data_IF_546936612315
#
_entry.id   IF_546936612315
#
_cell.length_a   1.000
_cell.length_b   1.000
_cell.length_c   1.000
_cell.angle_alpha   90.00
_cell.angle_beta   90.00
_cell.angle_gamma   90.00
#
_symmetry.space_group_name_H-M   'P 1'
#
loop_
_entity.id
_entity.type
_entity.pdbx_description
1 polymer ?
#
# COMPACT_ATOMS: atom_id res chain seq x y z
N UNK A 1 -3.95 -7.26 18.30
CA UNK A 1 -5.74 -7.36 18.25
C UNK A 1 -5.24 -6.46 16.81
N UNK A 2 -6.47 -6.82 16.24
CA UNK A 2 -7.52 -6.20 14.96
C UNK A 2 -7.55 -4.85 15.19
N UNK A 3 -7.21 -3.71 14.53
CA UNK A 3 -7.29 -2.56 14.83
C UNK A 3 -8.98 -2.29 13.94
N UNK A 4 -9.11 -2.78 13.23
CA UNK A 4 -10.82 -2.84 12.43
C UNK A 4 -11.69 -3.55 13.51
N UNK A 5 -11.33 -4.32 14.17
CA UNK A 5 -12.36 -4.70 15.06
C UNK A 5 -12.31 -3.66 16.94
N UNK A 6 -10.62 -3.66 17.08
CA UNK A 6 -10.86 -2.71 18.36
C UNK A 6 -10.84 -1.14 17.85
N UNK A 7 -10.68 -0.69 17.00
CA UNK A 7 -10.76 0.96 16.92
C UNK A 7 -11.98 1.44 15.49
N UNK A 8 -12.72 0.33 15.64
CA UNK A 8 -13.94 0.66 14.51
C UNK A 8 -13.08 1.14 12.64
N UNK A 9 -12.07 0.69 12.47
CA UNK A 9 -11.02 1.27 11.34
C UNK A 9 -11.21 0.77 9.84
N UNK A 10 -11.73 1.08 9.18
CA UNK A 10 -11.70 0.77 7.35
C UNK A 10 -10.75 0.86 7.05
N UNK A 11 -10.00 0.14 6.52
CA UNK A 11 -8.83 -0.07 5.56
C UNK A 11 -8.87 0.09 3.78
N UNK A 12 -9.81 -0.90 3.62
CA UNK A 12 -10.49 -1.47 2.48
C UNK A 12 -10.67 -0.16 1.40
N UNK A 13 -9.82 0.02 0.71
CA UNK A 13 -10.45 1.50 -0.48
C UNK A 13 -11.74 0.77 -0.91
N UNK A 14 -12.61 2.28 -1.71
CA UNK A 14 -13.63 1.55 -2.63
C UNK A 14 -13.27 0.39 -3.89
N UNK A 15 -14.41 -0.43 -3.79
CA UNK A 15 -13.92 -1.10 -5.35
C UNK A 15 -14.34 -0.48 -6.49
N UNK A 16 -13.16 -1.59 -7.33
CA UNK A 16 -13.78 -0.68 -8.94
C UNK A 16 -15.39 -0.41 -9.32
N UNK A 17 -16.10 -1.25 -9.10
CA UNK A 17 -17.19 -0.92 -9.07
C UNK A 17 -17.95 0.21 -8.89
N UNK A 18 -17.47 0.73 -7.94
CA UNK A 18 -17.84 1.75 -7.56
C UNK A 18 -17.74 3.29 -8.32
N UNK A 19 -16.45 3.17 -9.69
CA UNK A 19 -16.12 3.86 -10.47
C UNK A 19 -15.26 4.43 -10.03
N UNK A 20 -14.25 4.77 -11.38
CA UNK A 20 -13.17 5.39 -11.57
C UNK A 20 -12.39 6.64 -11.03
N UNK A 21 -13.33 7.78 -10.60
CA UNK A 21 -13.03 8.49 -9.84
C UNK A 21 -12.43 8.51 -8.27
N UNK A 22 -13.00 7.45 -7.54
CA UNK A 22 -11.95 6.57 -6.82
C UNK A 22 -10.27 6.18 -6.58
N UNK A 23 -9.77 6.26 -8.13
CA UNK A 23 -8.83 6.10 -8.15
C UNK A 23 -8.10 7.03 -9.24
N UNK A 24 -6.86 7.04 -8.58
CA UNK A 24 -5.88 7.77 -8.99
C UNK A 24 -4.82 7.18 -10.12
N UNK A 25 -4.45 8.45 -11.67
CA UNK A 25 -3.20 8.11 -12.08
C UNK A 25 -1.97 8.66 -11.67
N UNK A 26 -2.28 9.37 -10.39
CA UNK A 26 -1.07 10.30 -9.82
C UNK A 26 -1.00 9.34 -8.48
N UNK A 27 -0.93 9.91 -7.60
CA UNK A 27 -0.43 10.14 -6.22
C UNK A 27 -1.97 9.21 -4.80
N UNK A 28 -2.78 9.71 -5.75
CA UNK A 28 -4.35 9.29 -5.03
C UNK A 28 -4.43 11.05 -4.10
N UNK A 29 -3.67 11.91 -4.09
CA UNK A 29 -4.12 12.85 -3.19
C UNK A 29 -4.76 14.07 -3.63
N UNK A 30 -5.82 14.93 -3.04
CA UNK A 30 -6.78 16.01 -3.21
C UNK A 30 -6.07 16.79 -4.42
N UNK A 31 -6.90 16.91 -5.79
CA UNK A 31 -6.51 17.75 -6.94
C UNK A 31 -5.80 16.80 -7.99
N UNK A 32 -5.32 15.83 -7.41
CA UNK A 32 -4.93 14.81 -9.00
C UNK A 32 -5.91 14.27 -9.71
N UNK A 33 -5.38 13.92 -10.91
CA UNK A 33 -5.88 13.19 -12.00
C UNK A 33 -6.76 11.93 -11.60
N UNK A 34 -7.76 11.23 -11.92
CA UNK A 34 -8.57 10.13 -11.78
C UNK A 34 -8.87 9.79 -12.87
N UNK A 35 -8.84 8.52 -12.92
CA UNK A 35 -9.34 7.48 -14.01
C UNK A 35 -10.94 7.27 -14.62
N UNK A 36 -11.68 8.42 -13.93
CA UNK A 36 -12.84 7.98 -14.22
C UNK A 36 -13.79 8.36 -16.19
N UNK A 37 -12.92 9.55 -16.58
CA UNK A 37 -13.12 8.95 -18.79
C UNK A 37 -11.31 8.98 -19.07
N UNK A 38 -10.68 8.13 -18.44
CA UNK A 38 -9.30 7.74 -19.09
C UNK A 38 -9.55 6.60 -20.00
N UNK A 39 -9.57 6.54 -21.12
CA UNK A 39 -9.60 5.88 -22.46
C UNK A 39 -9.00 4.88 -22.43
N UNK A 40 -7.89 5.20 -21.44
CA UNK A 40 -6.96 3.68 -21.15
C UNK A 40 -7.53 2.64 -20.22
N UNK A 41 -8.68 2.82 -19.26
CA UNK A 41 -9.10 2.46 -18.38
C UNK A 41 -10.71 2.16 -18.12
N UNK A 42 -11.46 0.87 -17.80
CA UNK A 42 -12.39 0.42 -18.42
C UNK A 42 -12.66 -0.50 -16.87
N UNK A 43 -14.13 -0.74 -16.74
CA UNK A 43 -14.58 -1.74 -15.63
C UNK A 43 -15.41 -2.53 -16.56
N UNK A 44 -14.77 -3.96 -16.26
CA UNK A 44 -15.11 -5.05 -16.38
C UNK A 44 -16.11 -5.79 -15.48
N UNK A 45 -17.24 -6.03 -15.37
CA UNK A 45 -18.02 -6.26 -14.59
C UNK A 45 -18.19 -8.28 -14.02
N UNK A 46 -17.24 -8.92 -15.37
CA UNK A 46 -17.61 -10.05 -15.65
C UNK A 46 -16.53 -11.14 -15.89
N UNK A 47 -15.06 -10.67 -15.48
CA UNK A 47 -14.62 -11.31 -15.14
C UNK A 47 -14.17 -12.92 -14.98
N UNK A 48 -13.39 -13.62 -15.73
CA UNK A 48 -13.62 -15.00 -14.98
C UNK A 48 -13.01 -15.46 -13.68
N UNK A 49 -12.07 -14.60 -13.43
CA UNK A 49 -11.22 -14.93 -12.14
C UNK A 49 -11.44 -14.01 -10.86
N UNK A 50 -11.62 -12.71 -11.51
CA UNK A 50 -12.04 -11.40 -11.13
C UNK A 50 -13.34 -11.00 -10.38
N UNK A 51 -14.53 -11.53 -11.24
CA UNK A 51 -16.06 -11.27 -11.41
C UNK A 51 -15.97 -9.52 -11.92
N UNK A 52 -15.88 -8.99 -10.47
CA UNK A 52 -15.62 -7.34 -11.36
C UNK A 52 -14.03 -7.15 -11.28
N UNK A 53 -13.53 -5.75 -12.30
CA UNK A 53 -12.20 -5.77 -12.34
C UNK A 53 -12.10 -4.29 -13.19
N UNK A 54 -10.51 -4.02 -12.57
CA UNK A 54 -10.50 -2.88 -13.76
C UNK A 54 -9.59 -3.46 -15.03
N UNK A 55 -10.11 -3.39 -15.58
CA UNK A 55 -8.58 -3.42 -16.97
C UNK A 55 -7.95 -1.83 -17.35
N UNK A 56 -6.89 -1.89 -17.74
CA UNK A 56 -6.19 -0.59 -17.58
C UNK A 56 -5.10 -1.09 -18.70
N UNK A 57 -4.78 -0.39 -19.72
CA UNK A 57 -3.73 -0.29 -20.91
C UNK A 57 -2.95 0.48 -20.17
N UNK A 58 -1.82 0.07 -20.22
CA UNK A 58 -0.22 0.75 -19.77
C UNK A 58 -0.16 1.85 -20.47
N UNK A 59 -0.49 3.22 -20.35
CA UNK A 59 0.10 3.86 -21.67
C UNK A 59 1.51 5.15 -21.22
N UNK A 60 1.90 5.10 -20.03
CA UNK A 60 2.82 5.70 -19.39
C UNK A 60 4.52 4.90 -19.39
N UNK A 61 5.57 5.57 -18.99
CA UNK A 61 6.09 5.20 -18.66
C UNK A 61 6.43 4.01 -17.06
N UNK A 62 5.76 5.47 -16.11
CA UNK A 62 4.97 4.20 -14.95
C UNK A 62 3.66 4.54 -15.01
N UNK A 63 3.14 3.86 -15.19
CA UNK A 63 1.26 4.08 -14.97
C UNK A 63 1.42 4.06 -13.50
N UNK A 64 0.67 4.44 -13.06
CA UNK A 64 0.58 4.58 -11.03
C UNK A 64 -1.10 4.27 -11.07
N UNK A 65 -1.71 3.72 -10.13
CA UNK A 65 -3.07 3.49 -10.15
C UNK A 65 -2.91 3.77 -8.43
N UNK A 66 -3.87 4.46 -7.67
CA UNK A 66 -3.45 4.63 -6.33
C UNK A 66 -5.24 5.24 -6.09
N UNK A 67 -5.51 4.54 -4.72
CA UNK A 67 -7.13 5.02 -4.35
C UNK A 67 -6.57 6.42 -3.95
N UNK A 68 -7.64 7.37 -3.69
CA UNK A 68 -8.30 8.42 -3.32
C UNK A 68 -8.98 7.73 -1.80
N UNK A 69 -8.08 7.45 -1.35
CA UNK A 69 -8.54 6.48 0.18
C UNK A 69 -7.36 6.57 0.95
N UNK A 70 -7.50 7.66 2.02
CA UNK A 70 -6.00 7.84 2.98
C UNK A 70 -6.31 6.73 4.13
N UNK A 71 -5.65 5.32 4.40
CA UNK A 71 -5.78 4.60 4.94
C UNK A 71 -4.83 4.56 5.90
N UNK A 72 -5.08 5.15 7.18
CA UNK A 72 -4.91 5.63 8.89
C UNK A 72 -3.40 4.45 8.90
N UNK A 73 -2.55 4.99 9.26
CA UNK A 73 -1.10 4.18 9.77
C UNK A 73 -1.17 4.89 11.24
N UNK A 74 -0.84 4.38 12.43
CA UNK A 74 -0.48 4.74 13.70
C UNK A 74 1.50 3.44 13.80
N UNK A 75 1.57 4.36 14.69
CA UNK A 75 2.79 3.48 15.35
C UNK A 75 2.02 2.35 16.22
N UNK A 76 2.69 1.20 14.96
CA UNK A 76 2.29 -0.45 15.63
C UNK A 76 1.44 -0.88 14.92
N UNK A 77 1.05 0.05 13.82
CA UNK A 77 0.24 -0.41 12.98
C UNK A 77 1.02 -1.51 11.80
N UNK A 78 0.06 -2.72 11.29
CA UNK A 78 0.95 -2.91 9.83
C UNK A 78 0.14 -3.65 9.36
N UNK A 79 -0.03 -2.96 7.69
CA UNK A 79 -1.42 -3.12 7.03
C UNK A 79 -0.62 -4.52 6.00
N UNK A 80 -1.38 -5.51 5.57
CA UNK A 80 -1.07 -6.25 4.03
C UNK A 80 -2.01 -5.60 3.14
N UNK A 81 -1.39 -4.86 1.86
CA UNK A 81 -2.14 -4.76 1.01
C UNK A 81 -1.90 -5.85 -0.34
N UNK A 82 -2.78 -6.01 -1.02
CA UNK A 82 -3.04 -7.54 -1.88
C UNK A 82 -4.10 -7.00 -2.58
N UNK A 83 -3.38 -7.48 -3.71
CA UNK A 83 -4.69 -7.55 -5.27
C UNK A 83 -3.98 -8.59 -6.12
N UNK A 84 -4.83 -8.77 -6.67
CA UNK A 84 -4.43 -10.35 -8.19
C UNK A 84 -4.89 -8.88 -9.57
N UNK A 85 -3.80 -9.89 -10.30
CA UNK A 85 -3.31 -8.63 -11.62
C UNK A 85 -2.77 -9.84 -12.43
N UNK A 86 -3.91 -9.84 -13.98
CA UNK A 86 -3.30 -10.50 -14.84
C UNK A 86 -2.72 -9.79 -16.52
N UNK A 87 -2.13 -9.77 -17.01
CA UNK A 87 -1.80 -9.78 -18.27
C UNK A 87 -2.81 -10.49 -19.27
N UNK A 88 -3.52 -9.41 -20.13
CA UNK A 88 -4.30 -9.74 -21.25
C UNK A 88 -4.10 -9.75 -22.33
N UNK A 89 -3.37 -8.95 -22.64
CA UNK A 89 -2.48 -9.01 -24.34
C UNK A 89 -1.59 -7.50 -24.26
N UNK A 90 -0.54 -7.63 -25.23
CA UNK A 90 0.76 -6.73 -25.17
C UNK A 90 1.08 -6.45 -25.17
N UNK A 91 2.46 -5.76 -24.68
CA UNK A 91 3.96 -5.70 -24.10
C UNK A 91 3.77 -6.02 -22.46
N UNK A 92 4.43 -7.05 -21.80
CA UNK A 92 4.76 -7.68 -20.63
C UNK A 92 5.31 -6.71 -19.67
N UNK A 93 4.36 -6.25 -18.75
CA UNK A 93 4.70 -5.19 -17.62
C UNK A 93 5.79 -5.70 -16.53
N UNK A 94 5.88 -4.91 -15.80
CA UNK A 94 6.12 -5.07 -14.11
C UNK A 94 4.90 -4.41 -13.35
N UNK A 95 4.84 -5.21 -12.22
CA UNK A 95 3.55 -4.55 -11.19
C UNK A 95 4.17 -4.65 -9.55
N UNK A 96 4.13 -4.04 -9.01
CA UNK A 96 4.47 -3.35 -7.99
C UNK A 96 3.19 -3.08 -6.90
N UNK A 97 2.93 -3.80 -5.80
CA UNK A 97 2.50 -3.02 -4.68
C UNK A 97 3.01 -1.47 -4.19
N UNK A 98 2.54 -0.42 -4.50
CA UNK A 98 3.19 0.77 -4.26
C UNK A 98 1.84 1.77 -3.37
N UNK A 99 2.72 3.15 -2.42
CA UNK A 99 1.80 3.73 -2.08
C UNK A 99 2.82 5.03 -2.01
N UNK A 100 1.86 6.35 -1.45
CA UNK A 100 2.23 7.74 -1.19
C UNK A 100 2.25 7.50 0.32
N UNK A 101 3.39 7.94 1.08
CA UNK A 101 3.00 8.07 2.55
C UNK A 101 3.05 9.52 2.86
N UNK A 102 1.86 9.44 3.34
CA UNK A 102 1.47 11.17 4.01
C UNK A 102 1.91 11.06 5.24
N UNK A 103 2.02 12.28 5.91
CA UNK A 103 2.87 13.19 7.25
C UNK A 103 1.70 13.68 7.27
N UNK A 104 2.18 14.63 8.95
CA UNK A 104 0.95 15.62 9.45
C UNK A 104 1.12 16.65 8.12
N UNK A 105 -0.09 17.21 8.10
CA UNK A 105 -0.67 18.51 7.52
C UNK A 105 -0.54 18.00 5.87
N UNK A 106 -0.86 16.82 5.60
CA UNK A 106 -1.18 16.19 4.04
C UNK A 106 0.14 16.64 3.50
N UNK A 107 1.24 16.44 4.01
CA UNK A 107 2.96 16.31 3.27
C UNK A 107 3.13 15.29 3.27
N UNK A 108 4.15 14.87 1.90
CA UNK A 108 4.46 14.02 0.96
C UNK A 108 5.75 13.24 2.66
N UNK A 109 5.72 12.81 2.99
CA UNK A 109 6.97 11.70 3.36
C UNK A 109 7.86 10.98 2.20
N UNK A 110 9.20 11.76 2.56
CA UNK A 110 10.17 11.09 1.32
C UNK A 110 11.57 10.41 2.45
N UNK A 111 12.19 10.32 1.86
CA UNK A 111 13.25 8.93 2.52
C UNK A 111 12.33 7.53 2.49
N UNK A 112 11.78 7.60 2.30
CA UNK A 112 10.90 6.01 2.60
C UNK A 112 10.50 5.44 1.23
N UNK A 113 10.88 3.78 1.56
CA UNK A 113 10.29 2.82 0.61
C UNK A 113 9.09 3.02 0.08
N UNK A 114 9.14 3.09 -1.31
CA UNK A 114 7.34 3.89 -1.28
C UNK A 114 6.74 2.36 -2.66
N UNK A 115 7.49 1.37 -3.07
CA UNK A 115 7.27 0.37 -3.82
C UNK A 115 7.81 -0.73 -3.47
N UNK A 116 6.99 -1.76 -3.53
CA UNK A 116 6.81 -2.93 -2.65
C UNK A 116 7.87 -4.00 -3.74
N UNK A 117 7.69 -5.45 -3.20
CA UNK A 117 8.25 -6.50 -3.88
C UNK A 117 7.83 -6.33 -5.76
N UNK A 118 8.60 -6.30 -6.46
CA UNK A 118 8.23 -6.06 -8.35
C UNK A 118 7.79 -7.45 -8.42
N UNK A 119 7.03 -8.06 -9.49
CA UNK A 119 6.60 -9.26 -9.63
C UNK A 119 6.40 -8.82 -11.80
N UNK A 120 7.24 -9.72 -12.94
CA UNK A 120 6.67 -10.01 -14.01
C UNK A 120 5.60 -10.36 -14.06
N UNK A 121 4.53 -9.98 -14.99
CA UNK A 121 3.81 -9.96 -15.56
C UNK A 121 4.33 -11.32 -16.80
N UNK A 122 4.16 -12.69 -17.16
CA UNK A 122 5.23 -13.45 -18.16
C UNK A 122 4.32 -14.26 -19.26
N UNK A 123 3.11 -14.28 -18.63
CA UNK A 123 2.32 -15.57 -19.45
C UNK A 123 0.92 -14.27 -19.41
N UNK A 124 0.17 -14.35 -20.17
CA UNK A 124 -1.17 -14.04 -21.07
C UNK A 124 -1.81 -14.78 -20.12
N UNK A 125 -3.34 -14.32 -19.61
CA UNK A 125 -4.25 -14.72 -18.65
C UNK A 125 -3.82 -15.71 -17.06
N UNK A 126 -2.30 -15.62 -17.09
CA UNK A 126 -1.75 -15.89 -15.94
C UNK A 126 -2.44 -15.06 -14.56
N UNK A 127 -2.97 -15.33 -13.88
CA UNK A 127 -3.12 -14.35 -12.29
C UNK A 127 -2.28 -14.64 -11.70
N UNK A 128 -1.34 -13.84 -11.34
CA UNK A 128 -0.56 -13.05 -10.03
C UNK A 128 -0.96 -12.23 -9.17
N UNK A 129 -0.58 -12.93 -7.67
CA UNK A 129 -0.97 -12.72 -6.29
C UNK A 129 0.10 -11.38 -5.91
N UNK A 130 -0.28 -10.14 -5.97
CA UNK A 130 0.38 -8.85 -5.31
C UNK A 130 0.63 -8.74 -3.79
N UNK A 131 1.34 -8.70 -2.89
CA UNK A 131 1.56 -8.67 -1.93
C UNK A 131 2.67 -7.45 -1.70
N UNK A 132 2.48 -6.61 -0.30
CA UNK A 132 3.14 -5.58 0.50
C UNK A 132 2.74 -5.56 1.58
N UNK A 133 3.62 -5.25 2.70
CA UNK A 133 3.81 -4.93 4.08
C UNK A 133 4.08 -4.04 4.55
N UNK A 134 3.17 -3.05 4.41
CA UNK A 134 3.51 -1.49 5.35
C UNK A 134 3.63 -1.62 7.19
N UNK A 135 4.62 -0.85 7.30
CA UNK A 135 4.56 -0.49 8.86
C UNK A 135 5.32 0.47 9.24
N UNK A 136 5.33 0.84 10.69
CA UNK A 136 6.23 2.18 11.17
C UNK A 136 7.59 1.40 11.57
N UNK A 137 7.71 0.24 11.97
CA UNK A 137 9.31 -0.39 12.06
C UNK A 137 9.92 -1.30 11.66
N UNK A 138 10.93 -0.99 11.65
CA UNK A 138 12.06 -2.22 10.34
C UNK A 138 11.86 -3.45 11.50
N UNK A 139 10.90 -4.28 11.01
CA UNK A 139 10.97 -5.36 11.11
C UNK A 139 10.77 -6.75 9.82
N UNK A 140 11.21 -7.45 10.65
CA UNK A 140 11.67 -8.63 9.29
C UNK A 140 9.80 -9.03 8.34
N UNK A 141 10.29 -9.50 6.85
CA UNK A 141 8.69 -9.32 6.19
C UNK A 141 7.93 -7.61 6.33
N UNK A 142 8.08 -6.93 6.53
CA UNK A 142 7.60 -5.43 6.09
C UNK A 142 8.66 -4.98 5.11
N UNK A 143 7.96 -4.46 4.30
CA UNK A 143 8.34 -4.68 2.86
C UNK A 143 8.65 -2.51 2.61
N UNK A 144 8.05 -2.18 3.25
CA UNK A 144 7.25 -0.21 3.20
C UNK A 144 7.61 -0.19 4.84
N UNK A 145 8.87 0.42 4.80
CA UNK A 145 8.88 0.52 6.00
C UNK A 145 9.18 2.66 6.16
N UNK A 146 8.05 2.78 6.74
CA UNK A 146 7.14 4.60 6.65
C UNK A 146 7.94 5.01 7.99
N UNK A 147 8.04 4.50 9.27
CA UNK A 147 8.08 5.05 10.42
C UNK A 147 6.92 5.60 10.60
N UNK A 148 7.06 6.25 12.41
CA UNK A 148 6.32 6.76 13.06
C UNK A 148 5.63 8.02 12.66
N UNK A 149 6.45 8.67 11.29
CA UNK A 149 5.62 9.68 10.89
C UNK A 149 4.90 9.84 9.53
N UNK A 150 4.51 9.10 9.04
CA UNK A 150 3.69 8.28 8.46
C UNK A 150 2.51 7.87 9.29
N UNK A 151 1.45 8.96 8.76
CA UNK A 151 0.22 8.58 9.75
C UNK A 151 -1.11 8.54 8.87
N UNK A 152 -1.14 8.38 7.72
CA UNK A 152 -1.87 7.30 6.82
C UNK A 152 -0.89 7.05 4.96
N UNK A 153 -1.40 6.15 4.22
CA UNK A 153 -0.99 5.94 3.21
C UNK A 153 -1.91 6.00 1.98
N UNK A 154 -2.07 6.29 1.00
CA UNK A 154 -2.99 6.45 0.00
C UNK A 154 -2.27 5.28 -1.19
N UNK A 155 -2.91 4.13 -1.31
CA UNK A 155 -2.60 3.11 -1.51
C UNK A 155 -2.63 2.49 -2.72
N UNK A 156 -1.72 1.87 -4.03
CA UNK A 156 -2.17 1.12 -5.06
C UNK A 156 -1.31 0.22 -5.28
N UNK A 157 -0.77 0.44 -6.77
CA UNK A 157 0.51 -0.58 -7.40
C UNK A 157 0.69 0.71 -8.11
N UNK A 158 2.02 0.29 -8.57
CA UNK A 158 2.52 0.65 -10.24
C UNK A 158 2.80 -0.12 -11.23
N UNK A 159 2.13 -0.08 -12.29
CA UNK A 159 2.76 -0.63 -13.45
C UNK A 159 4.47 0.16 -14.55
N UNK A 160 5.63 -0.90 -14.40
CA UNK A 160 6.66 -0.54 -14.99
C UNK A 160 7.02 -1.52 -15.71
N UNK A 161 7.95 -1.10 -17.12
CA UNK A 161 8.61 -1.62 -17.99
C UNK A 161 7.86 -1.12 -19.57
N UNK A 162 7.88 -2.17 -20.07
CA UNK A 162 7.60 -1.50 -21.73
C UNK A 162 6.09 -1.45 -21.69
N UNK A 163 5.26 -0.50 -22.36
CA UNK A 163 4.34 0.66 -22.94
C UNK A 163 3.44 -0.30 -23.69
N UNK A 164 1.96 -0.42 -23.70
CA UNK A 164 1.19 -1.09 -24.48
C UNK A 164 0.78 -2.18 -24.07
N UNK A 165 0.84 -2.68 -22.63
CA UNK A 165 0.24 -3.70 -22.15
C UNK A 165 -1.21 -3.67 -21.57
N UNK A 166 -2.27 -4.61 -21.70
CA UNK A 166 -3.17 -4.63 -21.09
C UNK A 166 -3.25 -5.76 -19.72
N UNK A 167 -3.92 -4.84 -18.98
CA UNK A 167 -3.58 -5.67 -17.41
C UNK A 167 -5.18 -5.78 -16.79
N UNK A 168 -5.55 -6.81 -16.42
CA UNK A 168 -6.83 -6.60 -15.60
C UNK A 168 -6.42 -6.58 -14.00
N UNK A 169 -7.09 -5.74 -13.01
CA UNK A 169 -6.58 -6.26 -11.90
C UNK A 169 -8.01 -6.12 -11.08
N UNK A 170 -8.06 -6.67 -9.96
CA UNK A 170 -8.98 -7.19 -9.32
C UNK A 170 -8.65 -6.22 -7.84
N UNK A 171 -10.09 -5.86 -7.58
CA UNK A 171 -10.05 -4.92 -5.95
C UNK A 171 -9.03 -5.16 -5.14
N UNK A 172 -8.33 -3.98 -4.77
CA UNK A 172 -7.09 -3.86 -4.02
C UNK A 172 -7.63 -4.57 -2.43
N UNK A 173 -7.02 -4.97 -1.77
CA UNK A 173 -8.02 -5.26 -0.33
C UNK A 173 -6.89 -4.78 0.71
N UNK A 174 -6.87 -3.91 1.47
CA UNK A 174 -5.99 -3.70 2.90
C UNK A 174 -6.30 -4.29 3.88
N UNK A 175 -5.47 -5.26 4.69
CA UNK A 175 -5.55 -5.91 6.39
C UNK A 175 -4.74 -5.34 6.88
N UNK A 176 -5.41 -4.99 7.97
CA UNK A 176 -4.83 -5.03 9.45
C UNK A 176 -4.19 -6.29 9.93
N UNK A 177 -2.85 -6.82 9.73
CA UNK A 177 -1.69 -7.86 10.06
C UNK A 177 -0.94 -7.23 11.61
N UNK A 178 -1.30 -6.03 12.14
CA UNK A 178 -0.67 -5.75 13.24
C UNK A 178 -0.61 -7.06 14.48
N UNK A 179 -2.15 -8.07 14.23
CA UNK A 179 -2.02 -8.89 14.96
C UNK A 179 -0.77 -9.66 14.90
N UNK A 180 -0.09 -10.00 13.74
CA UNK A 180 1.00 -11.19 13.32
C UNK A 180 2.11 -10.61 13.81
N UNK A 181 2.68 -9.22 14.04
CA UNK A 181 3.53 -8.72 14.83
C UNK A 181 3.47 -8.72 16.02
N UNK A 182 2.15 -9.33 17.01
CA UNK A 182 2.00 -9.48 18.50
C UNK A 182 3.38 -10.46 19.52
N UNK A 183 3.04 -11.42 18.75
CA UNK A 183 4.86 -12.15 19.23
C UNK A 183 5.72 -11.46 19.98
N UNK A 184 6.58 -10.66 18.40
CA UNK A 184 7.33 -9.66 18.54
C UNK A 184 7.05 -8.86 20.14
N UNK A 185 5.91 -8.71 20.03
CA UNK A 185 5.64 -7.57 21.29
C UNK A 185 4.30 -7.55 22.64
N UNK A 186 5.07 -8.90 22.68
CA UNK A 186 4.32 -9.17 24.38
C UNK A 186 4.80 -8.77 25.10
N UNK A 187 4.34 -7.46 25.55
CA UNK A 187 4.68 -7.12 26.68
C UNK A 187 5.53 -5.70 27.28
N UNK A 188 5.68 -5.02 26.12
CA UNK A 188 6.18 -4.09 25.93
C UNK A 188 6.03 -3.29 24.56
N UNK A 189 5.95 -1.81 25.13
CA UNK A 189 6.26 -0.79 23.84
C UNK A 189 7.82 -1.01 23.17
N UNK A 190 7.87 -1.08 21.88
CA UNK A 190 8.71 -1.70 20.92
C UNK A 190 9.40 -0.37 20.40
N UNK A 191 10.29 0.03 21.37
CA UNK A 191 11.08 1.23 20.35
C UNK A 191 11.59 1.31 19.18
N UNK A 192 12.03 0.35 18.53
CA UNK A 192 11.84 0.17 17.02
C UNK A 192 10.65 0.48 15.78
N UNK A 193 9.78 0.41 16.63
CA UNK A 193 7.99 1.10 15.86
C UNK A 193 7.97 2.57 16.26
N UNK A 194 9.15 3.08 17.28
CA UNK A 194 9.23 4.90 17.13
C UNK A 194 10.35 4.82 16.36
N UNK A 195 10.99 4.17 15.54
CA UNK A 195 11.98 4.52 14.87
C UNK A 195 13.43 4.30 15.52
N UNK A 196 13.59 3.24 16.20
CA UNK A 196 14.93 2.67 16.78
C UNK A 196 15.64 2.04 15.80
N UNK A 197 17.15 2.07 15.61
CA UNK A 197 17.76 1.04 14.92
C UNK A 197 18.63 0.35 15.24
N UNK A 198 18.77 0.06 16.57
CA UNK A 198 20.04 -0.72 17.06
C UNK A 198 21.52 -1.07 16.51
N UNK A 199 22.09 0.08 15.83
CA UNK A 199 22.96 -0.79 15.20
C UNK A 199 24.31 -0.01 15.63
N UNK A 200 24.58 0.47 16.99
CA UNK A 200 25.44 0.63 17.48
C UNK A 200 25.91 2.20 17.15
N UNK A 201 25.52 3.07 16.44
CA UNK A 201 26.36 4.31 15.66
C UNK A 201 25.05 5.36 16.18
N UNK A 202 23.83 5.27 15.47
CA UNK A 202 22.67 5.75 15.53
C UNK A 202 22.00 6.10 17.04
N UNK A 203 22.03 7.47 17.68
CA UNK A 203 21.19 7.86 18.92
C UNK A 203 19.50 7.48 18.89
N UNK A 204 19.13 6.71 19.65
CA UNK A 204 18.03 6.15 19.52
C UNK A 204 17.03 6.32 20.88
N UNK A 205 18.04 7.46 21.47
CA UNK A 205 17.18 8.11 22.59
C UNK A 205 15.71 8.60 22.26
N UNK A 206 15.53 9.75 21.38
CA UNK A 206 14.21 10.20 21.01
C UNK A 206 12.99 8.86 20.63
N UNK A 207 13.91 7.74 20.14
CA UNK A 207 12.21 6.40 19.85
C UNK A 207 12.02 6.09 21.39
N UNK A 208 13.05 6.05 22.10
CA UNK A 208 12.92 5.38 23.08
C UNK A 208 12.03 6.41 24.32
N UNK A 209 12.11 7.65 23.95
CA UNK A 209 11.33 8.68 24.97
C UNK A 209 9.65 8.68 24.24
N UNK A 210 9.62 8.70 22.94
CA UNK A 210 8.40 8.35 21.95
C UNK A 210 7.58 7.31 22.68
N UNK A 211 8.37 5.78 23.03
CA UNK A 211 8.46 4.76 23.08
C UNK A 211 7.46 4.73 24.62
N UNK A 212 8.51 5.33 25.78
CA UNK A 212 8.08 5.72 27.40
C UNK A 212 6.80 6.55 26.99
N UNK A 213 6.58 7.67 26.26
CA UNK A 213 5.38 8.47 26.50
C UNK A 213 4.09 7.45 25.96
N UNK A 214 4.38 6.40 25.54
CA UNK A 214 3.63 5.70 24.59
C UNK A 214 2.66 4.23 25.23
N UNK A 215 3.63 4.03 25.89
CA UNK A 215 3.87 3.14 27.47
C UNK A 215 3.22 3.40 28.27
N UNK A 216 2.98 5.22 28.68
CA UNK A 216 2.97 5.48 29.75
C UNK A 216 2.90 5.11 30.85
N UNK A 217 3.94 4.65 31.18
CA UNK A 217 5.12 3.99 32.31
C UNK A 217 4.30 2.56 33.18
N UNK A 218 3.87 1.34 31.67
CA UNK A 218 3.63 0.30 32.16
C UNK A 218 4.48 -0.51 31.35
#
# INVERSE_FOLDING_TARGET
>A
MNKTITDGIVFIPPKFAFGFHHWSSQDGTPGKDDYDNEPNAAFVPADQDFSGCLELTKTQAVQKLRAFYQAPLSPGCYLRIRTRVKLVSGAFPTVSIAGWPGAASNVHLTGVNEVGPVTSLNTYGEVVELSAIVGSGNRTGVDLHWGKDAIYGNFGLDLTGPIGGVVRIEDIIIEDISGAFVDQLIGAVDVRDYGAIDDGFVDDHDAFEAADKAAAGR
#
